data_IF_620040830817
#
_entry.id   IF_620040830817
#
_cell.length_a   1.000
_cell.length_b   1.000
_cell.length_c   1.000
_cell.angle_alpha   90.00
_cell.angle_beta   90.00
_cell.angle_gamma   90.00
#
_symmetry.space_group_name_H-M   'P 1'
#
loop_
_entity.id
_entity.type
_entity.pdbx_description
1 polymer ?
#
# COMPACT_ATOMS: atom_id res chain seq x y z
N UNK A 1 33.07 20.27 19.12
CA UNK A 1 32.06 19.85 18.13
C UNK A 1 31.80 17.94 18.56
N UNK A 2 30.47 17.79 18.98
CA UNK A 2 30.06 16.72 19.75
C UNK A 2 30.17 16.16 18.88
N UNK A 3 30.95 14.62 18.53
CA UNK A 3 31.00 13.87 17.94
C UNK A 3 29.45 12.61 17.56
N UNK A 4 28.78 12.26 16.46
CA UNK A 4 27.93 12.41 15.81
C UNK A 4 27.56 10.80 16.93
N UNK A 5 27.01 10.52 17.31
CA UNK A 5 27.01 8.97 17.75
C UNK A 5 26.96 7.95 16.54
N UNK A 6 28.14 6.58 16.52
CA UNK A 6 28.41 5.54 15.81
C UNK A 6 27.00 5.35 15.20
N UNK A 7 25.74 4.77 15.42
CA UNK A 7 24.51 4.69 14.59
C UNK A 7 24.42 6.09 13.64
N UNK A 8 24.84 7.12 14.00
CA UNK A 8 24.04 8.23 13.49
C UNK A 8 25.24 8.47 12.13
N UNK A 9 26.55 8.17 12.21
CA UNK A 9 27.66 7.93 11.39
C UNK A 9 27.06 7.16 10.08
N UNK A 10 26.73 6.14 10.51
CA UNK A 10 26.53 4.59 9.94
C UNK A 10 25.37 4.89 8.92
N UNK A 11 23.87 5.88 9.34
CA UNK A 11 23.07 6.16 9.12
C UNK A 11 23.24 7.15 7.62
N UNK A 12 24.35 8.09 8.03
CA UNK A 12 24.76 9.20 7.53
C UNK A 12 25.54 8.71 6.35
N UNK A 13 26.67 7.47 6.47
CA UNK A 13 27.25 7.50 5.40
C UNK A 13 26.53 6.27 4.10
N UNK A 14 25.38 5.41 4.68
CA UNK A 14 24.08 4.75 4.02
C UNK A 14 23.21 5.82 2.99
N UNK A 15 22.96 7.11 3.74
CA UNK A 15 22.67 8.31 3.27
C UNK A 15 23.32 8.60 2.09
N UNK A 16 24.57 9.05 2.18
CA UNK A 16 25.83 9.65 1.49
C UNK A 16 25.63 8.51 0.20
N UNK A 17 25.60 7.35 0.09
CA UNK A 17 25.94 6.17 -0.80
C UNK A 17 24.61 6.55 -1.41
N UNK A 18 23.45 6.79 -1.23
CA UNK A 18 22.46 6.41 -1.96
C UNK A 18 21.90 7.83 -2.34
N UNK A 19 22.01 8.74 -1.92
CA UNK A 19 21.54 10.06 -2.50
C UNK A 19 21.89 10.80 -3.55
N UNK A 20 21.40 11.25 -4.85
CA UNK A 20 21.90 11.49 -5.90
C UNK A 20 23.40 13.15 -5.62
N UNK A 21 24.16 12.51 -6.09
CA UNK A 21 24.77 13.58 -5.88
C UNK A 21 25.48 14.50 -6.90
N UNK A 22 25.36 15.75 -7.25
CA UNK A 22 26.71 17.07 -7.97
C UNK A 22 28.03 16.78 -7.85
N UNK A 23 28.86 16.80 -9.23
CA UNK A 23 30.02 16.92 -8.83
C UNK A 23 30.65 17.92 -7.44
N UNK A 24 29.92 19.13 -7.30
CA UNK A 24 30.02 20.13 -6.34
C UNK A 24 29.84 19.54 -4.71
N UNK A 25 28.51 19.02 -4.13
CA UNK A 25 28.50 18.42 -3.61
C UNK A 25 29.64 17.81 -2.35
N UNK A 26 29.72 18.64 -1.17
CA UNK A 26 30.34 18.42 -0.02
C UNK A 26 30.10 17.51 0.97
N UNK A 27 30.52 16.69 1.72
CA UNK A 27 29.66 16.03 2.85
C UNK A 27 29.64 16.43 4.23
N UNK A 28 30.74 17.68 4.54
CA UNK A 28 30.73 17.85 5.57
C UNK A 28 29.18 18.91 5.63
N UNK A 29 28.83 20.07 5.10
CA UNK A 29 27.17 20.61 4.78
C UNK A 29 26.35 20.03 4.84
N UNK A 30 26.44 18.05 4.15
CA UNK A 30 25.05 17.73 4.34
C UNK A 30 24.89 16.62 5.50
N UNK A 31 26.49 16.51 6.46
CA UNK A 31 26.44 15.80 7.39
C UNK A 31 26.09 17.15 8.59
N UNK A 32 26.22 18.53 8.66
CA UNK A 32 25.47 19.09 9.76
C UNK A 32 24.02 19.20 9.50
N UNK A 33 23.90 19.32 8.46
CA UNK A 33 22.59 19.70 8.29
C UNK A 33 21.32 18.15 8.48
N UNK A 34 22.49 16.81 8.00
CA UNK A 34 21.45 15.46 8.64
C UNK A 34 21.40 15.40 10.24
N UNK A 35 22.45 15.98 10.71
CA UNK A 35 22.44 15.83 12.61
C UNK A 35 21.75 16.59 12.66
N UNK A 36 21.00 18.16 12.26
CA UNK A 36 20.49 18.77 12.46
C UNK A 36 18.65 18.55 12.46
N UNK A 37 18.37 17.68 11.32
CA UNK A 37 17.56 16.82 11.42
C UNK A 37 16.72 15.89 12.33
N UNK A 38 18.12 15.33 12.68
CA UNK A 38 17.95 14.12 13.30
C UNK A 38 17.49 14.48 14.88
N UNK A 39 18.53 15.35 15.33
CA UNK A 39 18.32 16.40 16.30
C UNK A 39 16.66 17.14 16.77
N UNK A 40 16.31 17.10 15.57
CA UNK A 40 14.54 17.57 15.53
C UNK A 40 13.91 16.34 15.70
N UNK A 41 14.08 15.74 15.48
CA UNK A 41 12.84 14.54 15.55
C UNK A 41 13.38 13.62 14.78
N UNK A 42 13.65 13.48 13.32
CA UNK A 42 13.30 12.94 11.98
C UNK A 42 14.26 11.58 12.03
N UNK A 43 13.85 10.49 12.17
CA UNK A 43 14.47 9.24 11.45
C UNK A 43 15.70 9.23 11.05
N UNK A 44 17.16 9.41 11.51
CA UNK A 44 18.03 8.90 10.16
C UNK A 44 17.85 7.93 9.44
N UNK A 45 16.63 6.83 9.82
CA UNK A 45 16.90 5.92 8.82
C UNK A 45 15.64 5.82 8.09
N UNK A 46 15.03 7.02 8.06
CA UNK A 46 14.17 7.38 6.73
C UNK A 46 14.41 8.26 5.97
N UNK A 47 15.26 9.12 6.32
CA UNK A 47 16.22 9.72 5.89
C UNK A 47 17.25 9.47 4.70
N UNK A 48 17.46 8.06 4.78
CA UNK A 48 18.50 7.11 3.92
C UNK A 48 17.01 6.40 2.78
N UNK A 49 15.93 6.48 3.49
CA UNK A 49 15.35 5.49 2.28
C UNK A 49 14.58 6.89 1.58
N UNK A 50 14.26 8.19 1.76
CA UNK A 50 14.16 9.02 1.26
C UNK A 50 14.98 9.53 -0.10
N UNK A 51 15.94 9.27 0.64
CA UNK A 51 17.88 9.44 -0.66
C UNK A 51 17.75 8.60 -1.68
N UNK A 52 17.13 7.13 -1.39
CA UNK A 52 17.15 6.08 -2.00
C UNK A 52 16.14 6.74 -3.35
N UNK A 53 14.74 6.61 -3.02
CA UNK A 53 13.54 7.42 -3.46
C UNK A 53 14.07 8.60 -4.43
N UNK A 54 14.66 9.26 -3.92
CA UNK A 54 14.93 10.46 -4.62
C UNK A 54 16.09 10.38 -5.74
N UNK A 55 17.01 9.17 -5.37
CA UNK A 55 17.91 8.45 -6.42
C UNK A 55 16.93 8.09 -8.17
N UNK A 56 15.87 7.04 -7.24
CA UNK A 56 15.06 6.84 -8.59
C UNK A 56 14.28 7.51 -9.06
N UNK A 57 13.83 8.49 -8.35
CA UNK A 57 12.63 9.50 -9.60
C UNK A 57 14.13 10.81 -10.06
N UNK A 58 14.65 10.86 -9.59
CA UNK A 58 15.98 11.06 -10.66
C UNK A 58 16.37 10.75 -12.27
N UNK A 59 16.61 9.27 -11.34
CA UNK A 59 16.96 8.47 -12.93
C UNK A 59 15.64 8.57 -13.65
N UNK A 60 14.79 7.90 -13.26
CA UNK A 60 13.33 7.61 -14.03
C UNK A 60 13.31 9.05 -14.63
N UNK A 61 13.34 10.07 -14.20
CA UNK A 61 12.99 11.46 -15.29
C UNK A 61 14.58 11.84 -15.90
N UNK A 62 15.36 11.27 -15.79
CA UNK A 62 16.89 11.02 -16.65
C UNK A 62 17.54 12.79 -15.93
N UNK A 63 17.21 13.04 -15.28
CA UNK A 63 17.34 14.89 -14.79
C UNK A 63 19.22 14.54 -14.83
N UNK A 64 19.29 16.01 -15.63
CA UNK A 64 21.05 15.45 -15.26
C UNK A 64 21.54 16.05 -14.38
N UNK A 65 22.63 15.82 -13.79
CA UNK A 65 23.58 15.85 -12.41
C UNK A 65 23.71 17.38 -12.03
N UNK A 66 23.30 18.33 -13.09
CA UNK A 66 23.84 19.69 -12.77
C UNK A 66 22.37 20.73 -12.40
N UNK A 67 21.27 20.13 -12.95
CA UNK A 67 20.14 20.27 -12.09
C UNK A 67 19.37 19.56 -10.95
N UNK A 68 20.83 19.01 -10.02
CA UNK A 68 20.03 18.06 -9.18
C UNK A 68 20.39 19.55 -8.06
N UNK A 69 19.31 19.73 -7.07
CA UNK A 69 19.99 20.35 -5.93
C UNK A 69 21.09 19.85 -5.01
N UNK A 70 21.77 20.68 -4.41
CA UNK A 70 23.33 20.05 -3.41
C UNK A 70 22.42 19.46 -2.18
N UNK A 71 22.72 18.42 -1.70
CA UNK A 71 22.45 17.56 -0.83
C UNK A 71 21.70 18.29 -0.02
N UNK A 72 22.98 19.07 0.87
CA UNK A 72 22.59 19.73 2.10
C UNK A 72 21.99 21.26 1.85
N UNK A 73 21.26 21.16 0.60
CA UNK A 73 20.07 22.19 0.25
C UNK A 73 19.09 21.70 0.41
N UNK A 74 18.60 20.34 -0.42
CA UNK A 74 17.76 19.47 -0.46
C UNK A 74 17.25 18.75 0.85
N UNK A 75 17.99 18.95 1.68
CA UNK A 75 17.75 18.69 3.11
C UNK A 75 17.32 19.30 3.94
N UNK A 76 18.03 20.58 3.48
CA UNK A 76 17.09 22.55 4.80
C UNK A 76 15.82 22.45 3.83
N UNK A 77 15.61 22.40 2.59
CA UNK A 77 14.13 22.95 2.17
C UNK A 77 13.70 21.70 1.94
N UNK A 78 13.44 20.95 2.84
CA UNK A 78 12.56 19.25 3.11
C UNK A 78 12.53 18.89 2.06
N UNK A 79 13.41 18.30 1.28
CA UNK A 79 13.20 17.38 0.18
C UNK A 79 13.03 16.27 0.43
N UNK A 80 13.08 15.43 1.93
CA UNK A 80 12.93 14.34 2.04
C UNK A 80 11.76 14.34 2.72
N UNK A 81 10.62 14.86 2.76
CA UNK A 81 9.61 15.50 2.81
C UNK A 81 8.31 14.98 1.53
N UNK A 82 8.97 15.27 0.24
CA UNK A 82 8.50 15.23 -0.64
C UNK A 82 8.50 13.50 -1.17
N UNK A 83 9.58 12.72 -0.89
CA UNK A 83 9.72 11.20 -0.44
C UNK A 83 9.92 10.61 0.55
N UNK A 84 8.68 10.80 1.23
CA UNK A 84 8.18 10.19 2.88
C UNK A 84 8.43 8.55 2.36
N UNK A 85 8.68 8.12 3.70
CA UNK A 85 8.54 6.65 3.85
C UNK A 85 7.00 6.47 2.42
N UNK A 86 6.70 5.25 2.12
CA UNK A 86 5.67 4.89 2.33
C UNK A 86 5.43 4.73 3.57
N UNK A 87 4.77 5.51 3.96
CA UNK A 87 4.15 4.78 5.60
C UNK A 87 3.35 3.68 4.99
N UNK A 88 4.38 2.17 6.01
CA UNK A 88 3.77 0.75 5.87
C UNK A 88 2.70 1.26 6.07
N UNK A 89 1.76 1.06 4.30
CA UNK A 89 0.50 0.73 4.60
C UNK A 89 0.15 0.51 6.00
N UNK A 90 -0.50 1.04 6.56
CA UNK A 90 -1.03 0.22 7.89
C UNK A 90 -1.63 -1.04 6.39
N UNK A 91 -0.90 -2.14 6.37
CA UNK A 91 -1.67 -3.47 5.32
C UNK A 91 -2.87 -3.38 5.93
N UNK A 92 -3.41 -3.17 4.79
CA UNK A 92 -4.92 -3.51 4.93
C UNK A 92 -4.90 -5.37 5.27
N UNK A 93 -5.33 -5.02 6.59
CA UNK A 93 -4.30 -6.19 7.56
C UNK A 93 -4.08 -7.05 6.92
N UNK A 94 -3.17 -7.55 6.11
CA UNK A 94 -2.07 -8.65 5.04
C UNK A 94 -3.37 -9.66 5.07
N UNK A 95 -4.01 -9.14 3.98
CA UNK A 95 -5.11 -10.00 3.39
C UNK A 95 -3.96 -11.25 3.12
N UNK A 96 -3.91 -12.15 3.92
CA UNK A 96 -3.52 -13.41 3.40
C UNK A 96 -4.40 -14.35 3.10
N UNK A 97 -4.63 -13.55 1.48
CA UNK A 97 -5.01 -14.80 0.78
C UNK A 97 -4.27 -15.91 0.69
N UNK A 98 -4.98 -16.36 1.27
CA UNK A 98 -4.66 -18.16 1.54
C UNK A 98 -5.27 -18.55 0.33
N UNK A 99 -4.23 -18.06 -0.70
CA UNK A 99 -4.48 -19.03 -1.70
C UNK A 99 -4.62 -20.87 -1.94
N UNK A 100 -4.49 -21.18 -0.78
CA UNK A 100 -4.36 -22.45 -0.22
C UNK A 100 -5.62 -22.92 -0.02
N UNK A 101 -6.96 -21.51 -0.16
CA UNK A 101 -7.92 -22.32 -0.72
C UNK A 101 -8.77 -21.94 -1.65
N UNK A 102 -7.84 -22.94 -2.98
CA UNK A 102 -8.84 -23.16 -4.13
C UNK A 102 -9.90 -22.11 -4.27
N UNK A 103 -9.89 -21.08 -5.58
CA UNK A 103 -11.38 -20.62 -5.66
C UNK A 103 -12.13 -21.42 -6.25
N UNK A 104 -11.67 -22.66 -6.69
CA UNK A 104 -12.54 -24.01 -7.01
C UNK A 104 -13.66 -23.98 -6.26
N UNK A 105 -13.87 -24.49 -4.80
CA UNK A 105 -14.97 -24.59 -4.27
C UNK A 105 -16.01 -23.75 -4.11
N UNK A 106 -15.66 -22.81 -3.95
CA UNK A 106 -16.66 -20.83 -4.30
C UNK A 106 -17.39 -20.83 -5.44
N UNK A 107 -16.70 -20.93 -6.49
CA UNK A 107 -17.09 -20.86 -7.47
C UNK A 107 -17.80 -22.64 -7.97
N UNK A 108 -17.49 -23.66 -7.68
CA UNK A 108 -18.52 -24.80 -7.81
C UNK A 108 -19.78 -24.88 -6.92
N UNK A 109 -19.52 -23.99 -5.60
CA UNK A 109 -20.19 -24.24 -4.82
C UNK A 109 -22.23 -23.18 -5.59
N UNK A 110 -21.32 -22.20 -6.18
CA UNK A 110 -22.19 -21.10 -6.85
C UNK A 110 -22.70 -21.81 -8.26
N UNK A 111 -21.97 -22.50 -9.09
CA UNK A 111 -22.60 -23.44 -10.16
C UNK A 111 -23.48 -24.93 -9.64
N UNK A 112 -23.15 -25.30 -8.72
CA UNK A 112 -24.05 -26.31 -8.16
C UNK A 112 -25.79 -25.51 -7.55
N UNK A 113 -25.36 -24.55 -6.91
CA UNK A 113 -26.28 -23.70 -6.49
C UNK A 113 -27.41 -22.62 -8.03
N UNK A 114 -27.33 -22.86 -8.81
CA UNK A 114 -28.04 -22.23 -10.23
C UNK A 114 -27.16 -21.53 -10.84
N UNK A 115 -26.10 -20.69 -10.39
CA UNK A 115 -25.48 -19.88 -10.98
C UNK A 115 -24.60 -19.97 -12.07
N UNK A 116 -24.78 -19.06 -13.18
CA UNK A 116 -23.71 -19.18 -14.43
C UNK A 116 -22.70 -18.93 -14.44
N UNK A 117 -21.48 -19.57 -15.33
CA UNK A 117 -20.30 -18.71 -15.28
C UNK A 117 -20.52 -17.51 -15.78
N UNK A 118 -20.90 -17.17 -16.80
CA UNK A 118 -21.19 -15.65 -16.97
C UNK A 118 -21.51 -14.84 -15.92
N UNK A 119 -22.52 -15.32 -15.12
CA UNK A 119 -23.13 -14.70 -13.98
C UNK A 119 -22.22 -14.30 -12.88
N UNK A 120 -21.31 -15.66 -12.31
CA UNK A 120 -20.50 -15.13 -11.60
C UNK A 120 -19.30 -14.25 -11.75
N UNK A 121 -19.12 -14.80 -13.37
CA UNK A 121 -17.23 -13.61 -13.98
C UNK A 121 -18.05 -12.01 -13.56
N UNK A 122 -19.33 -11.93 -13.96
CA UNK A 122 -19.98 -10.77 -14.07
C UNK A 122 -20.40 -9.49 -13.09
N UNK A 123 -20.92 -10.77 -11.70
CA UNK A 123 -21.65 -9.98 -10.82
C UNK A 123 -20.69 -10.44 -9.40
N UNK A 124 -19.74 -11.51 -9.30
CA UNK A 124 -19.80 -11.95 -8.05
C UNK A 124 -18.24 -12.09 -8.14
N UNK A 125 -17.25 -12.40 -9.49
CA UNK A 125 -15.98 -12.41 -9.43
C UNK A 125 -15.20 -11.10 -8.90
N UNK A 126 -15.66 -10.53 -9.13
CA UNK A 126 -14.93 -8.81 -8.20
C UNK A 126 -15.80 -8.18 -6.63
N UNK A 127 -16.50 -9.22 -5.96
CA UNK A 127 -16.78 -9.69 -4.87
C UNK A 127 -16.03 -10.37 -3.83
N UNK A 128 -16.27 -9.68 -2.94
CA UNK A 128 -15.38 -10.43 -1.54
C UNK A 128 -16.45 -10.97 -1.01
N UNK A 129 -16.17 -12.60 -0.60
CA UNK A 129 -18.05 -13.31 -0.23
C UNK A 129 -16.99 -13.67 1.26
N UNK A 130 -17.36 -13.25 2.44
CA UNK A 130 -17.01 -13.89 4.13
C UNK A 130 -18.15 -14.18 4.80
N UNK A 131 -18.12 -15.82 5.19
CA UNK A 131 -18.59 -16.62 5.87
C UNK A 131 -18.50 -16.30 7.24
N UNK A 132 -19.48 -16.06 7.99
CA UNK A 132 -19.46 -15.63 9.68
C UNK A 132 -19.06 -17.26 10.15
N UNK A 133 -18.15 -17.51 11.32
CA UNK A 133 -17.65 -18.74 12.26
C UNK A 133 -19.02 -19.44 12.37
N UNK A 134 -20.31 -19.16 12.71
CA UNK A 134 -21.07 -20.64 12.42
C UNK A 134 -22.28 -20.24 11.55
N UNK A 135 -21.82 -19.94 10.48
CA UNK A 135 -22.27 -20.33 8.92
C UNK A 135 -23.74 -19.86 8.96
N UNK A 136 -23.87 -18.80 9.79
CA UNK A 136 -25.18 -17.98 10.07
C UNK A 136 -25.83 -16.96 9.04
N UNK A 137 -24.83 -16.41 8.70
CA UNK A 137 -24.92 -15.25 7.52
C UNK A 137 -23.65 -15.27 6.55
N UNK A 138 -23.74 -14.81 5.56
CA UNK A 138 -22.91 -14.51 4.39
C UNK A 138 -22.92 -13.15 4.40
N UNK A 139 -21.47 -12.44 4.61
CA UNK A 139 -20.96 -10.80 3.87
C UNK A 139 -20.64 -11.07 2.51
N UNK A 140 -21.37 -10.13 1.80
CA UNK A 140 -20.99 -9.64 0.59
C UNK A 140 -20.52 -8.28 0.59
N UNK A 141 -19.01 -8.49 0.24
CA UNK A 141 -18.72 -6.88 -0.09
C UNK A 141 -18.51 -6.78 -1.81
N UNK A 142 -18.73 -5.88 -2.14
CA UNK A 142 -19.22 -5.34 -3.19
C UNK A 142 -18.44 -3.85 -3.61
N UNK A 143 -17.75 -4.17 -5.11
CA UNK A 143 -16.50 -2.48 -5.69
C UNK A 143 -17.64 -1.46 -5.20
N UNK A 144 -19.15 -1.91 -5.82
CA UNK A 144 -20.13 -0.48 -5.77
C UNK A 144 -21.70 -0.94 -5.46
N UNK A 145 -21.86 -0.07 -5.43
CA UNK A 145 -23.61 -0.02 -4.50
C UNK A 145 -25.08 -0.76 -5.74
N UNK A 146 -24.06 -0.41 -7.06
CA UNK A 146 -24.81 -0.61 -8.50
C UNK A 146 -24.62 -2.35 -8.39
N UNK A 147 -23.68 -3.28 -8.14
CA UNK A 147 -23.28 -4.28 -7.97
C UNK A 147 -23.51 -4.60 -6.58
N UNK A 148 -23.96 -4.10 -5.62
CA UNK A 148 -24.74 -5.12 -4.22
C UNK A 148 -26.16 -5.41 -4.58
N UNK A 149 -26.90 -3.92 -5.09
CA UNK A 149 -28.31 -3.60 -5.08
C UNK A 149 -28.58 -5.37 -6.53
N UNK A 150 -28.07 -5.35 -7.31
CA UNK A 150 -28.18 -6.33 -8.48
C UNK A 150 -27.97 -7.69 -7.83
N UNK A 151 -26.86 -7.95 -6.86
CA UNK A 151 -26.43 -9.34 -6.07
C UNK A 151 -27.96 -9.60 -5.37
N UNK A 152 -28.01 -8.13 -4.33
CA UNK A 152 -28.89 -8.89 -3.49
C UNK A 152 -30.84 -9.14 -4.19
N UNK A 153 -30.70 -8.22 -5.69
CA UNK A 153 -31.95 -8.94 -6.13
C UNK A 153 -32.10 -10.13 -7.05
N UNK A 154 -30.68 -10.43 -8.01
CA UNK A 154 -31.07 -11.74 -8.07
C UNK A 154 -30.69 -13.36 -7.90
N UNK A 155 -29.14 -12.68 -6.97
CA UNK A 155 -28.51 -14.08 -6.56
C UNK A 155 -28.47 -14.27 -5.29
N UNK A 156 -29.53 -13.35 -3.95
CA UNK A 156 -29.36 -13.68 -3.23
C UNK A 156 -30.28 -15.38 -2.73
N UNK A 157 -31.32 -15.87 -3.16
CA UNK A 157 -31.65 -17.01 -3.25
C UNK A 157 -30.38 -18.74 -3.63
N UNK A 158 -29.23 -18.10 -4.48
CA UNK A 158 -28.75 -19.03 -4.76
C UNK A 158 -27.39 -18.86 -3.85
N UNK A 159 -27.09 -17.56 -3.49
CA UNK A 159 -25.61 -17.27 -2.05
C UNK A 159 -26.44 -18.06 -1.10
N UNK A 160 -27.32 -18.43 -0.52
CA UNK A 160 -27.97 -18.94 0.15
C UNK A 160 -27.48 -20.01 0.43
N UNK A 161 -28.14 -21.04 -1.03
CA UNK A 161 -28.33 -22.40 -0.78
C UNK A 161 -26.30 -22.78 -1.32
N UNK A 162 -25.87 -21.69 -2.00
CA UNK A 162 -24.47 -22.18 -1.80
C UNK A 162 -23.96 -22.08 -0.67
N UNK A 163 -23.98 -21.36 0.01
CA UNK A 163 -23.39 -21.36 1.28
C UNK A 163 -24.01 -22.11 2.41
N UNK A 164 -25.30 -22.44 2.62
CA UNK A 164 -26.31 -23.11 3.17
C UNK A 164 -26.58 -22.13 4.59
N UNK A 165 -26.65 -20.36 4.65
CA UNK A 165 -26.49 -19.52 5.33
C UNK A 165 -28.19 -19.18 5.31
N UNK A 166 -28.50 -18.63 6.39
CA UNK A 166 -29.89 -18.03 6.66
C UNK A 166 -30.02 -16.82 6.35
N UNK A 167 -28.91 -16.22 6.05
CA UNK A 167 -28.85 -14.39 6.16
C UNK A 167 -28.03 -14.34 4.65
N UNK A 168 -28.25 -13.36 4.17
CA UNK A 168 -26.96 -12.56 3.06
C UNK A 168 -26.72 -11.24 3.42
N UNK A 169 -25.71 -10.65 3.88
CA UNK A 169 -25.74 -9.51 4.35
C UNK A 169 -24.49 -8.55 3.06
N UNK A 170 -24.50 -7.38 2.73
CA UNK A 170 -24.41 -6.05 1.75
C UNK A 170 -23.51 -5.50 2.26
N UNK A 171 -22.43 -5.42 1.92
CA UNK A 171 -21.34 -3.67 2.53
C UNK A 171 -20.89 -3.58 1.11
N UNK A 172 -21.21 -2.11 0.81
CA UNK A 172 -20.68 -1.23 -0.48
C UNK A 172 -20.16 -0.02 -0.11
N UNK A 173 -18.91 0.07 -0.41
CA UNK A 173 -18.42 2.03 -0.19
C UNK A 173 -19.99 2.79 0.12
N UNK A 174 -19.59 3.75 1.10
CA UNK A 174 -20.35 4.94 1.13
C UNK A 174 -20.33 5.78 0.15
N UNK A 175 -20.98 6.34 -0.46
CA UNK A 175 -20.72 7.63 -1.37
C UNK A 175 -20.10 6.98 -2.89
N UNK A 176 -20.93 7.80 -3.97
CA UNK A 176 -21.48 8.68 -4.35
C UNK A 176 -21.84 8.36 -5.69
N UNK A 177 -23.24 9.01 -6.04
CA UNK A 177 -23.52 8.83 -7.72
C UNK A 177 -23.00 9.71 -8.53
#
# INVERSE_FOLDING_TARGET
MADLPIQLREAFEAFWKAVPKRPADRPGKARDEFGRLVKRGVDPQALVRAAGRYAADVRARSVDPQYIPLVGRWLREGGHEAFPDPVPAEEPAELTVDTSVTQAPVHTALVVAGMTDADHRSWIARCQLDVDRDRSALLVRAPSRFIADTIKERFVPVLKRAFSVREVQFISPRGGP
#
